data_IF_805061356764
#
_entry.id   IF_805061356764
#
_cell.length_a   1.000
_cell.length_b   1.000
_cell.length_c   1.000
_cell.angle_alpha   90.00
_cell.angle_beta   90.00
_cell.angle_gamma   90.00
#
_symmetry.space_group_name_H-M   'P 1'
#
loop_
_entity.id
_entity.type
_entity.pdbx_description
1 polymer ?
#
# COMPACT_ATOMS: atom_id res chain seq x y z
N UNK A 1 19.00 0.45 20.33
CA UNK A 1 19.14 0.42 19.28
C UNK A 1 18.25 -0.30 18.24
N UNK A 2 16.78 -0.81 19.00
CA UNK A 2 15.79 -1.54 18.13
C UNK A 2 16.07 -1.03 16.39
N UNK A 3 16.48 -1.78 15.96
CA UNK A 3 16.10 -1.56 14.12
C UNK A 3 14.66 -2.36 13.86
N UNK A 4 14.08 -1.11 14.02
CA UNK A 4 12.54 -1.54 13.91
C UNK A 4 12.00 -1.96 12.77
N UNK A 5 11.59 -3.12 11.98
CA UNK A 5 11.17 -3.80 10.93
C UNK A 5 9.91 -3.31 11.14
N UNK A 6 10.20 -2.06 9.75
CA UNK A 6 9.30 -1.43 9.06
C UNK A 6 8.10 -2.71 8.86
N UNK A 7 7.18 -1.79 9.85
CA UNK A 7 6.32 -3.07 9.79
C UNK A 7 5.14 -2.91 7.90
N UNK A 8 4.13 -4.33 8.05
CA UNK A 8 3.56 -4.46 6.53
C UNK A 8 2.95 -2.86 6.10
N UNK A 9 2.39 -2.60 6.98
CA UNK A 9 1.52 -1.32 6.66
C UNK A 9 2.30 -0.15 6.73
N UNK A 10 3.32 0.18 6.97
CA UNK A 10 4.14 1.28 6.78
C UNK A 10 5.07 1.25 5.73
N UNK A 11 5.40 -0.54 4.99
CA UNK A 11 5.97 -0.87 4.01
C UNK A 11 5.05 -0.54 2.83
N UNK A 12 3.97 -0.75 2.88
CA UNK A 12 2.64 -0.74 2.11
C UNK A 12 2.29 0.80 1.93
N UNK A 13 2.00 1.59 3.18
CA UNK A 13 1.50 2.89 2.77
C UNK A 13 2.93 3.81 2.38
N UNK A 14 4.06 3.53 2.28
CA UNK A 14 5.28 4.37 2.33
C UNK A 14 5.49 4.21 0.34
N UNK A 15 4.84 2.92 -0.05
CA UNK A 15 4.81 3.05 -1.53
C UNK A 15 3.72 3.44 -2.13
N UNK A 16 2.43 3.03 -1.70
CA UNK A 16 1.10 3.89 -2.35
C UNK A 16 1.79 5.36 -2.20
N UNK A 17 1.96 6.05 -1.06
CA UNK A 17 2.28 7.52 -0.89
C UNK A 17 3.16 8.04 -2.41
N UNK A 18 4.21 7.04 -2.37
CA UNK A 18 5.50 7.46 -3.48
C UNK A 18 4.86 7.11 -4.46
N UNK A 19 3.95 6.32 -4.77
CA UNK A 19 3.55 5.87 -6.50
C UNK A 19 2.33 6.77 -6.64
N UNK A 20 1.69 7.43 -5.84
CA UNK A 20 0.72 7.72 -6.29
C UNK A 20 -0.75 7.31 -6.42
N UNK A 21 -1.10 6.10 -6.97
CA UNK A 21 -1.75 5.25 -7.40
C UNK A 21 -1.14 3.91 -7.63
N UNK A 22 -1.73 3.03 -7.40
CA UNK A 22 -1.38 1.93 -7.94
C UNK A 22 -2.44 0.76 -8.12
N UNK A 23 -2.41 -0.63 -8.62
CA UNK A 23 -2.81 -1.60 -8.90
C UNK A 23 -2.37 -2.53 -7.66
N UNK A 24 -3.95 -3.14 -7.11
CA UNK A 24 -3.11 -4.36 -6.61
C UNK A 24 -2.79 -5.24 -6.81
N UNK A 25 -2.52 -6.02 -7.98
CA UNK A 25 -1.25 -6.97 -9.03
C UNK A 25 -0.10 -6.00 -8.67
N UNK A 26 0.21 -4.73 -8.62
CA UNK A 26 1.28 -4.50 -8.56
C UNK A 26 1.72 -4.03 -7.33
N UNK A 27 1.29 -3.93 -6.59
CA UNK A 27 1.63 -3.57 -4.74
C UNK A 27 1.76 -5.24 -4.14
N UNK A 28 1.04 -6.49 -4.77
CA UNK A 28 1.47 -7.83 -4.65
C UNK A 28 3.25 -8.19 -5.13
N UNK A 29 3.05 -7.57 -6.50
CA UNK A 29 4.49 -7.73 -6.79
C UNK A 29 5.55 -6.99 -6.14
N UNK A 30 5.46 -6.03 -5.51
CA UNK A 30 6.18 -5.06 -4.66
C UNK A 30 6.39 -5.98 -3.20
N UNK A 31 5.57 -6.25 -3.18
CA UNK A 31 5.65 -7.05 -1.30
C UNK A 31 6.56 -8.28 -1.74
N UNK A 32 6.08 -9.32 -2.98
CA UNK A 32 6.67 -10.55 -2.98
C UNK A 32 8.33 -10.27 -2.92
N UNK A 33 8.51 -9.13 -3.69
CA UNK A 33 10.20 -8.82 -4.13
C UNK A 33 10.83 -8.03 -2.58
N UNK A 34 10.25 -7.58 -1.46
CA UNK A 34 10.84 -6.80 -0.35
C UNK A 34 10.57 -7.48 0.64
N UNK A 35 9.40 -8.77 1.06
CA UNK A 35 9.39 -9.08 1.85
C UNK A 35 10.02 -10.84 1.82
N UNK A 36 10.66 -11.42 2.68
CA UNK A 36 11.05 -12.54 2.93
C UNK A 36 9.70 -13.75 3.04
N UNK A 37 8.93 -13.04 3.75
CA UNK A 37 7.60 -13.38 4.26
C UNK A 37 7.11 -13.93 2.65
N UNK A 38 6.38 -15.02 2.74
CA UNK A 38 5.46 -15.33 1.33
C UNK A 38 3.79 -14.94 2.62
N UNK A 39 3.57 -13.76 1.71
CA UNK A 39 2.77 -13.09 2.23
C UNK A 39 1.27 -13.42 1.57
N UNK A 40 0.36 -13.95 1.95
CA UNK A 40 -0.68 -14.33 1.23
C UNK A 40 -1.65 -13.41 0.90
N UNK A 41 -2.59 -13.35 0.06
CA UNK A 41 -3.35 -12.27 -0.94
C UNK A 41 -4.11 -12.02 0.11
N UNK A 42 -4.72 -12.93 0.89
CA UNK A 42 -5.83 -12.42 2.24
C UNK A 42 -5.35 -11.71 2.89
N UNK A 43 -4.03 -11.51 3.63
CA UNK A 43 -3.62 -10.62 4.41
C UNK A 43 -3.51 -9.51 4.42
N UNK A 44 -2.71 -9.19 2.98
CA UNK A 44 -2.79 -8.64 2.56
C UNK A 44 -3.92 -7.16 2.07
N UNK A 45 -5.36 -7.98 1.43
CA UNK A 45 -6.26 -7.70 1.60
C UNK A 45 -6.83 -6.82 2.99
N UNK A 46 -6.90 -7.56 3.89
CA UNK A 46 -6.79 -7.09 5.57
C UNK A 46 -6.30 -5.97 6.05
N UNK A 47 -5.03 -6.23 5.50
CA UNK A 47 -4.70 -4.83 5.82
C UNK A 47 -4.75 -3.16 5.20
N UNK A 48 -4.85 -3.53 3.88
CA UNK A 48 -5.77 -2.48 2.65
C UNK A 48 -7.00 -2.63 3.31
N UNK A 49 -7.76 -3.23 3.97
CA UNK A 49 -9.21 -3.00 4.75
C UNK A 49 -9.02 -2.39 5.84
N UNK A 50 -8.42 -2.40 6.91
CA UNK A 50 -8.01 -1.44 8.02
C UNK A 50 -7.56 0.25 7.45
N UNK A 51 -6.46 -0.22 6.99
CA UNK A 51 -5.95 0.91 6.63
C UNK A 51 -6.98 1.87 5.50
N UNK A 52 -7.88 1.49 4.66
CA UNK A 52 -8.77 2.50 4.16
C UNK A 52 -9.84 2.55 5.38
N UNK A 53 -10.45 1.66 6.48
CA UNK A 53 -10.94 2.08 7.70
C UNK A 53 -10.81 3.40 8.11
N UNK A 54 -9.22 3.30 8.65
CA UNK A 54 -8.38 4.49 8.62
C UNK A 54 -8.15 5.61 8.49
N UNK A 55 -8.80 5.88 7.14
CA UNK A 55 -8.99 6.73 6.06
C UNK A 55 -6.97 7.06 5.88
N UNK A 56 -6.16 5.98 5.57
CA UNK A 56 -4.97 6.11 5.11
C UNK A 56 -4.86 6.47 3.95
N UNK A 57 -5.38 5.51 3.18
CA UNK A 57 -5.73 4.85 1.56
C UNK A 57 -7.06 5.15 1.38
N UNK A 58 -7.64 5.42 -0.48
CA UNK A 58 -8.22 4.85 -0.86
C UNK A 58 -8.06 3.58 -0.94
N UNK A 59 -9.28 3.03 -1.44
CA UNK A 59 -9.53 1.63 -2.29
C UNK A 59 -10.97 2.02 -3.27
N UNK A 60 -10.29 2.02 -4.69
CA UNK A 60 -11.53 1.43 -5.75
C UNK A 60 -11.30 0.33 -6.57
N UNK A 61 -12.81 -0.12 -7.13
CA UNK A 61 -12.60 -1.22 -7.93
C UNK A 61 -12.44 0.12 -9.82
N UNK A 62 -11.65 -0.35 -10.78
CA UNK A 62 -12.16 0.62 -12.19
C UNK A 62 -11.88 -0.63 -12.83
N UNK A 63 -13.20 -1.47 -13.52
CA UNK A 63 -13.06 -2.48 -14.60
C UNK A 63 -13.11 -3.80 -13.43
N UNK A 64 -11.87 -4.25 -13.81
CA UNK A 64 -11.41 -5.75 -13.45
C UNK A 64 -10.02 -5.40 -12.19
N UNK A 65 -10.12 -4.09 -12.65
CA UNK A 65 -8.58 -3.93 -10.95
C UNK A 65 -8.59 -2.75 -9.82
N UNK A 66 -8.55 -3.83 -9.21
CA UNK A 66 -8.28 -2.79 -7.43
C UNK A 66 -7.43 -1.53 -7.43
N UNK A 67 -7.95 -0.29 -7.85
CA UNK A 67 -6.90 0.46 -7.61
C UNK A 67 -6.72 1.15 -6.42
N UNK A 68 -5.15 1.43 -5.44
CA UNK A 68 -5.41 1.71 -4.06
C UNK A 68 -4.17 3.16 -4.57
N UNK A 69 -4.90 4.16 -3.90
CA UNK A 69 -4.01 5.57 -3.59
C UNK A 69 -4.00 6.42 -2.13
N UNK A 70 -3.06 7.00 -1.99
CA UNK A 70 -3.42 7.84 -0.50
C UNK A 70 -4.17 8.61 -0.19
N UNK A 71 -4.70 8.69 0.69
CA UNK A 71 -5.93 9.66 0.92
C UNK A 71 -5.46 11.19 0.78
N UNK A 72 -4.10 11.46 1.58
CA UNK A 72 -3.24 12.35 1.81
C UNK A 72 -2.72 12.55 -0.02
N UNK A 73 -3.31 13.78 -0.83
CA UNK A 73 -2.90 13.89 -2.11
C UNK A 73 -1.02 14.26 -1.73
N UNK A 74 0.18 13.67 -2.23
CA UNK A 74 1.17 14.15 -2.03
C UNK A 74 1.24 15.79 -3.07
N UNK A 75 2.01 16.44 -1.92
CA UNK A 75 1.79 17.81 -2.07
C UNK A 75 3.06 18.05 -2.99
N UNK A 76 2.83 17.85 -4.52
CA UNK A 76 4.28 18.35 -4.70
C UNK A 76 4.22 19.92 -4.95
N UNK A 77 5.26 20.15 -3.96
CA UNK A 77 5.59 21.45 -4.53
C UNK A 77 6.32 21.60 -5.43
N UNK A 78 5.74 22.21 -7.02
CA UNK A 78 6.57 22.89 -7.56
C UNK A 78 7.65 23.32 -7.22
N UNK A 79 8.59 23.31 -7.31
CA UNK A 79 9.87 24.15 -6.85
C UNK A 79 10.48 24.57 -7.91
#
# INVERSE_FOLDING_TARGET
>A
MDSAEDTIEEVIYKYVYISGEVTFRRLLSFLAQHSSLTLRRDRVALVLGSMASDGRINVKKVGAEWRISPKIKKSVRQL
#
